data_IF_250298171235
#
_entry.id   IF_250298171235
#
_cell.length_a   1.000
_cell.length_b   1.000
_cell.length_c   1.000
_cell.angle_alpha   90.00
_cell.angle_beta   90.00
_cell.angle_gamma   90.00
#
_symmetry.space_group_name_H-M   'P 1'
#
loop_
_entity.id
_entity.type
_entity.pdbx_description
1 polymer ?
#
# COMPACT_ATOMS: atom_id res chain seq x y z
N UNK A 1 22.61 -7.95 -6.56
CA UNK A 1 21.07 -8.85 -5.49
C UNK A 1 20.84 -7.92 -4.71
N UNK A 2 19.13 -8.10 -4.29
CA UNK A 2 19.28 -7.00 -2.85
C UNK A 2 19.29 -8.06 -2.22
N UNK A 3 19.82 -8.48 -1.14
CA UNK A 3 19.38 -9.35 -0.07
C UNK A 3 19.84 -8.44 1.50
N UNK A 4 18.24 -8.83 2.20
CA UNK A 4 18.00 -8.29 3.59
C UNK A 4 19.14 -7.84 4.69
N UNK A 5 19.86 -6.91 5.20
CA UNK A 5 20.69 -7.55 6.32
C UNK A 5 22.23 -7.67 5.57
N UNK A 6 22.39 -8.01 3.93
CA UNK A 6 23.66 -7.57 3.58
C UNK A 6 24.08 -6.40 2.55
N UNK A 7 22.97 -6.58 1.71
CA UNK A 7 23.47 -5.33 0.23
C UNK A 7 22.39 -4.78 0.34
N UNK A 8 21.48 -4.83 1.16
CA UNK A 8 20.11 -3.79 1.50
C UNK A 8 19.76 -3.54 3.03
N UNK A 9 19.09 -2.61 2.82
CA UNK A 9 18.26 -2.42 4.06
C UNK A 9 16.97 -2.10 4.06
N UNK A 10 16.15 -2.96 5.02
CA UNK A 10 14.66 -2.76 4.63
C UNK A 10 13.71 -1.97 6.21
N UNK A 11 13.23 -0.70 5.95
CA UNK A 11 12.63 0.04 7.00
C UNK A 11 11.35 -0.09 6.31
N UNK A 12 10.17 0.05 7.55
CA UNK A 12 8.98 0.66 7.61
C UNK A 12 8.92 2.14 7.86
N UNK A 13 8.46 2.93 6.96
CA UNK A 13 8.72 4.66 6.91
C UNK A 13 6.69 4.79 7.11
N UNK A 14 6.53 5.83 7.86
CA UNK A 14 5.35 6.62 8.05
C UNK A 14 5.41 8.17 8.01
N UNK A 15 4.89 8.83 6.71
CA UNK A 15 5.34 10.04 6.43
C UNK A 15 4.20 10.90 6.75
N UNK A 16 2.97 10.11 7.05
CA UNK A 16 1.33 10.67 7.47
C UNK A 16 1.36 11.65 8.46
N UNK A 17 0.48 12.62 8.72
CA UNK A 17 0.41 13.35 10.29
C UNK A 17 1.52 12.82 11.11
N UNK A 18 2.56 12.83 11.11
CA UNK A 18 3.78 12.20 11.95
C UNK A 18 3.40 10.59 12.68
N UNK A 19 3.09 10.15 11.27
CA UNK A 19 2.90 8.81 11.80
C UNK A 19 1.56 8.35 12.11
N UNK A 20 0.65 9.14 12.27
CA UNK A 20 -1.31 8.93 12.97
C UNK A 20 -1.97 8.33 11.55
N UNK A 21 -1.39 7.69 10.95
CA UNK A 21 -2.51 6.91 9.65
C UNK A 21 -2.20 5.65 9.74
N UNK A 22 -2.17 4.57 10.56
CA UNK A 22 -1.91 3.41 10.27
C UNK A 22 -1.53 3.06 8.79
N UNK A 23 -2.88 3.06 8.22
CA UNK A 23 -3.03 2.56 6.54
C UNK A 23 -1.64 3.37 5.68
N UNK A 24 -0.94 4.16 6.19
CA UNK A 24 0.09 4.96 5.63
C UNK A 24 1.18 4.14 5.02
N UNK A 25 1.74 3.25 5.60
CA UNK A 25 2.25 2.49 6.56
C UNK A 25 3.46 2.12 5.00
N UNK A 26 4.79 2.48 5.07
CA UNK A 26 5.29 1.92 3.47
C UNK A 26 6.66 1.51 3.68
N UNK A 27 6.99 0.15 3.50
CA UNK A 27 8.32 -0.34 3.40
C UNK A 27 8.77 0.47 2.29
N UNK A 28 9.92 0.82 2.71
CA UNK A 28 11.45 1.37 2.30
C UNK A 28 12.29 0.61 2.39
N UNK A 29 12.71 -0.13 0.86
CA UNK A 29 13.97 -0.94 1.17
C UNK A 29 14.99 -0.28 0.19
N UNK A 30 16.41 -0.43 0.76
CA UNK A 30 17.07 0.54 -0.05
C UNK A 30 18.30 -0.64 -0.13
N UNK A 31 19.06 -0.21 -1.39
CA UNK A 31 20.51 -0.56 -1.77
C UNK A 31 21.48 0.24 -0.57
N UNK A 32 22.83 -0.69 -0.23
CA UNK A 32 23.05 -0.03 0.31
C UNK A 32 24.59 0.53 -0.28
N UNK A 33 24.41 -0.01 -1.49
CA UNK A 33 26.03 0.12 -2.74
C UNK A 33 25.35 1.07 -3.53
N UNK A 34 23.93 1.20 -4.44
CA UNK A 34 23.95 2.85 -4.90
C UNK A 34 22.96 3.50 -4.61
N UNK A 35 22.40 3.35 -3.02
CA UNK A 35 21.25 3.98 -2.50
C UNK A 35 20.21 4.07 -3.04
N UNK A 36 19.59 2.88 -4.26
CA UNK A 36 18.37 3.41 -4.78
C UNK A 36 17.46 2.97 -3.98
N UNK A 37 15.95 3.24 -3.79
CA UNK A 37 15.22 2.48 -2.68
C UNK A 37 13.68 2.17 -3.49
N UNK A 38 13.37 1.32 -3.40
CA UNK A 38 11.52 1.24 -3.47
C UNK A 38 10.79 1.04 -2.43
N UNK A 39 9.95 1.30 -2.86
CA UNK A 39 8.65 1.64 -1.61
C UNK A 39 7.26 0.84 -2.09
N UNK A 40 7.00 0.02 -1.22
CA UNK A 40 5.99 -0.76 -1.33
C UNK A 40 4.82 -0.65 0.36
N UNK A 41 3.72 0.38 -0.44
CA UNK A 41 2.48 0.03 0.70
C UNK A 41 2.26 -1.34 1.43
N UNK A 42 2.33 -0.83 2.72
CA UNK A 42 2.14 -2.19 3.48
C UNK A 42 0.78 -3.11 4.07
N UNK A 43 0.39 -1.38 4.78
CA UNK A 43 -0.80 -1.56 5.55
C UNK A 43 -2.06 -1.17 5.19
N UNK A 44 -1.73 -0.36 3.49
CA UNK A 44 -3.53 0.18 2.91
C UNK A 44 -3.98 -1.27 2.15
N UNK A 45 -5.02 -1.26 2.58
CA UNK A 45 -6.18 -2.27 1.49
C UNK A 45 -5.76 -1.90 0.42
N UNK A 46 -5.77 -3.09 -0.92
CA UNK A 46 -5.51 -2.51 -2.17
C UNK A 46 -6.63 -2.32 -2.77
N UNK A 47 -6.28 -1.45 -3.47
CA UNK A 47 -7.67 -0.75 -4.38
C UNK A 47 -8.11 -1.98 -5.24
N UNK A 48 -9.08 -2.36 -5.16
CA UNK A 48 -9.69 -3.05 -6.32
C UNK A 48 -9.64 -3.01 -7.23
N UNK A 49 -9.57 -4.10 -8.40
CA UNK A 49 -10.10 -3.69 -9.94
C UNK A 49 -10.58 -2.47 -10.55
N UNK A 50 -10.57 -1.73 -11.08
CA UNK A 50 -11.72 -1.09 -12.00
C UNK A 50 -13.03 -1.59 -12.33
N UNK A 51 -12.66 -2.73 -13.10
CA UNK A 51 -13.98 -3.80 -13.12
C UNK A 51 -15.09 -3.91 -11.92
N UNK A 52 -14.53 -4.17 -10.75
CA UNK A 52 -14.71 -4.95 -9.48
C UNK A 52 -15.65 -3.53 -8.74
N UNK A 53 -15.02 -2.67 -9.14
CA UNK A 53 -15.23 -0.98 -7.99
C UNK A 53 -16.64 -0.71 -8.79
N UNK A 54 -16.87 -0.68 -10.40
CA UNK A 54 -18.18 -0.65 -10.86
C UNK A 54 -19.26 -1.55 -10.64
N UNK A 55 -19.17 -2.92 -9.89
CA UNK A 55 -19.53 -3.99 -9.81
C UNK A 55 -20.67 -3.50 -8.53
N UNK A 56 -19.70 -3.06 -7.39
CA UNK A 56 -20.14 -2.84 -6.24
C UNK A 56 -21.05 -2.00 -6.05
N UNK A 57 -20.44 -0.77 -6.89
CA UNK A 57 -21.76 0.62 -6.81
C UNK A 57 -23.00 0.26 -7.58
N UNK A 58 -22.96 -0.75 -8.42
CA UNK A 58 -24.22 -1.23 -9.15
C UNK A 58 -25.55 -2.26 -7.91
N UNK A 59 -24.44 -3.04 -7.42
CA UNK A 59 -25.13 -3.88 -6.35
C UNK A 59 -25.43 -3.49 -5.30
N UNK A 60 -24.64 -2.17 -4.83
CA UNK A 60 -25.45 -1.39 -3.80
C UNK A 60 -26.35 -0.34 -3.79
N UNK A 61 -26.64 -0.11 -5.42
CA UNK A 61 -27.61 0.92 -5.83
C UNK A 61 -28.99 -0.01 -6.01
N UNK A 62 -28.63 -1.52 -5.76
CA UNK A 62 -29.76 -2.21 -6.50
C UNK A 62 -30.47 -2.49 -5.00
N UNK A 63 -29.82 -2.70 -3.87
CA UNK A 63 -30.27 -3.20 -2.84
C UNK A 63 -31.30 -2.00 -1.73
N UNK A 64 -30.82 -1.08 -2.33
CA UNK A 64 -31.45 0.22 -1.92
C UNK A 64 -32.74 0.61 -2.28
N UNK A 65 -33.42 -0.27 -3.56
CA UNK A 65 -34.57 -0.37 -4.09
C UNK A 65 -35.62 -0.91 -3.58
N UNK A 66 -34.78 -2.09 -3.16
CA UNK A 66 -35.41 -3.44 -2.72
C UNK A 66 -36.55 -3.08 -0.98
N UNK A 67 -35.78 -1.98 -0.55
CA UNK A 67 -35.97 -1.74 0.81
C UNK A 67 -36.95 -0.35 1.06
#
# INVERSE_FOLDING_TARGET
MLIDGSTCTSEVENRSKGGKKPWADVLVRKCNICGFARRFPVAAERQKRRPLRSREEQFAAQNDKDS
#
